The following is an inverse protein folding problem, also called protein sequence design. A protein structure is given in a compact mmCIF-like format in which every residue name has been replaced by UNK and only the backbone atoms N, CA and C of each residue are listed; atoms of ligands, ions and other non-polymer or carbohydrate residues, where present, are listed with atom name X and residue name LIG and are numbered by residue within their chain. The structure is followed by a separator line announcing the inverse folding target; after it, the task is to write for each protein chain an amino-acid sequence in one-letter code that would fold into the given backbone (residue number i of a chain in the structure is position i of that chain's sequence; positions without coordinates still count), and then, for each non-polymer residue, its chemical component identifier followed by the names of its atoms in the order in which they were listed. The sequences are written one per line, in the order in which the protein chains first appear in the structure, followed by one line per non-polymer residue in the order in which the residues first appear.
data_IF_885309856748
#
_entry.id   IF_885309856748
#
_cell.length_a   1.000
_cell.length_b   1.000
_cell.length_c   1.000
_cell.angle_alpha   90.00
_cell.angle_beta   90.00
_cell.angle_gamma   90.00
#
_symmetry.space_group_name_H-M   'P 1'
#
loop_
_entity.id
_entity.type
_entity.pdbx_description
1 polymer ?
#
# COMPACT_ATOMS: atom_id res chain seq x y z
N UNK A 1 -3.22 -33.59 -12.22
CA UNK A 1 -3.72 -32.47 -12.94
C UNK A 1 -2.83 -31.74 -13.38
N UNK A 2 -2.69 -31.40 -14.12
CA UNK A 2 -1.74 -29.99 -14.61
C UNK A 2 -2.69 -29.11 -14.70
N UNK A 3 -1.89 -28.33 -13.57
CA UNK A 3 -2.27 -26.76 -13.19
C UNK A 3 -1.84 -25.86 -14.57
N UNK A 4 -3.11 -25.64 -14.79
CA UNK A 4 -2.72 -24.82 -16.28
C UNK A 4 -2.76 -23.62 -15.82
N UNK A 5 -1.03 -23.43 -16.62
CA UNK A 5 -0.52 -22.02 -16.73
C UNK A 5 -0.98 -20.83 -17.11
N UNK A 6 -1.45 -20.32 -16.62
CA UNK A 6 -2.54 -18.97 -16.20
C UNK A 6 -1.34 -17.73 -17.76
N UNK A 7 -1.95 -16.85 -18.67
CA UNK A 7 -1.28 -15.82 -19.17
C UNK A 7 -1.27 -14.43 -17.77
N UNK A 8 -0.40 -13.55 -18.05
CA UNK A 8 -0.69 -12.20 -17.35
C UNK A 8 -1.42 -11.44 -17.52
N UNK A 9 -2.57 -11.70 -18.32
CA UNK A 9 -3.97 -10.94 -18.51
C UNK A 9 -4.83 -12.11 -17.11
N UNK A 10 -5.09 -13.22 -17.60
CA UNK A 10 -5.59 -14.38 -16.80
C UNK A 10 -5.24 -14.27 -15.34
N UNK A 11 -4.00 -13.91 -14.52
CA UNK A 11 -3.53 -13.66 -13.30
C UNK A 11 -3.92 -12.70 -13.26
N UNK A 12 -3.73 -11.30 -13.82
CA UNK A 12 -4.35 -10.08 -13.59
C UNK A 12 -5.59 -9.93 -13.27
N UNK A 13 -6.46 -10.69 -14.01
CA UNK A 13 -8.21 -10.67 -13.66
C UNK A 13 -8.23 -11.82 -12.76
N UNK A 14 -8.15 -12.65 -12.32
CA UNK A 14 -8.16 -13.70 -11.38
C UNK A 14 -7.87 -13.11 -9.95
N UNK A 15 -6.90 -12.03 -10.00
CA UNK A 15 -6.54 -11.36 -8.64
C UNK A 15 -7.41 -10.09 -9.23
N UNK A 16 -7.80 -8.98 -9.58
CA UNK A 16 -8.85 -8.04 -9.44
C UNK A 16 -7.72 -7.38 -9.86
N UNK A 17 -6.36 -7.26 -10.14
CA UNK A 17 -5.99 -5.97 -10.48
C UNK A 17 -5.38 -5.71 -11.87
N UNK A 18 -4.87 -4.32 -12.20
CA UNK A 18 -4.25 -4.24 -13.67
C UNK A 18 -2.70 -5.15 -14.25
N UNK A 19 -2.94 -5.53 -15.36
CA UNK A 19 -1.56 -6.07 -15.80
C UNK A 19 -0.47 -5.42 -15.69
N UNK A 20 -0.49 -3.57 -15.35
CA UNK A 20 0.62 -3.13 -14.98
C UNK A 20 1.30 -3.13 -14.00
N UNK A 21 0.23 -3.57 -12.56
CA UNK A 21 0.37 -3.76 -11.46
C UNK A 21 1.12 -5.24 -11.10
N UNK A 22 1.24 -6.02 -12.00
CA UNK A 22 1.87 -7.51 -12.26
C UNK A 22 3.18 -7.16 -12.72
N UNK A 23 3.25 -6.67 -13.69
CA UNK A 23 4.41 -5.94 -14.20
C UNK A 23 5.58 -5.06 -13.40
N UNK A 24 4.69 -4.46 -12.73
CA UNK A 24 5.92 -3.70 -11.44
C UNK A 24 6.12 -4.60 -10.45
N UNK A 25 5.31 -5.68 -10.06
CA UNK A 25 5.70 -6.97 -9.41
C UNK A 25 7.09 -7.78 -9.65
N UNK A 26 6.89 -8.05 -11.40
CA UNK A 26 8.16 -8.40 -11.67
C UNK A 26 9.04 -7.95 -11.74
N UNK A 27 9.57 -6.69 -12.27
CA UNK A 27 9.77 -6.24 -12.58
C UNK A 27 10.81 -5.72 -10.79
N UNK A 28 10.12 -5.95 -9.70
CA UNK A 28 10.59 -5.39 -8.43
C UNK A 28 11.06 -7.45 -7.90
N UNK A 29 11.03 -7.95 -8.63
CA UNK A 29 11.51 -9.28 -8.11
C UNK A 29 10.55 -10.09 -7.40
N UNK A 30 9.32 -9.31 -7.06
CA UNK A 30 8.53 -10.35 -6.02
C UNK A 30 7.35 -11.24 -6.80
N UNK A 31 7.24 -11.17 -8.24
CA UNK A 31 6.17 -12.63 -8.77
C UNK A 31 7.64 -12.74 -9.84
N UNK A 32 7.65 -14.12 -10.01
CA UNK A 32 8.14 -14.72 -11.18
C UNK A 32 7.13 -15.75 -12.56
N UNK A 33 7.23 -15.49 -13.58
CA UNK A 33 6.49 -16.46 -14.37
C UNK A 33 6.88 -17.77 -14.27
N UNK A 34 6.24 -19.31 -14.13
CA UNK A 34 6.38 -20.10 -14.08
C UNK A 34 7.64 -21.10 -15.31
N UNK A 35 7.45 -20.27 -16.49
CA UNK A 35 7.71 -20.95 -17.94
C UNK A 35 7.49 -19.42 -18.87
N UNK A 36 7.44 -19.90 -19.53
CA UNK A 36 7.16 -19.11 -21.67
C UNK A 36 6.86 -20.65 -22.64
N UNK A 37 5.21 -20.00 -22.92
CA UNK A 37 5.14 -20.87 -24.29
C UNK A 37 6.26 -20.78 -25.24
N UNK A 38 5.96 -21.89 -26.40
CA UNK A 38 6.75 -21.98 -27.29
C UNK A 38 7.23 -20.95 -28.11
N UNK A 39 5.84 -20.03 -28.31
CA UNK A 39 5.79 -18.00 -28.46
C UNK A 39 6.30 -17.44 -27.87
N UNK A 40 7.34 -17.69 -26.52
CA UNK A 40 8.30 -16.49 -25.89
C UNK A 40 6.83 -15.95 -24.52
N UNK A 41 5.66 -16.77 -24.47
CA UNK A 41 4.82 -15.28 -23.88
C UNK A 41 4.89 -16.34 -22.48
N UNK A 42 4.95 -15.16 -21.32
CA UNK A 42 5.01 -15.93 -19.87
C UNK A 42 4.06 -16.24 -19.27
N UNK A 43 4.25 -17.27 -18.70
CA UNK A 43 3.47 -18.56 -18.11
C UNK A 43 3.18 -18.48 -16.53
N UNK A 44 1.95 -18.36 -15.59
CA UNK A 44 2.19 -18.46 -14.21
C UNK A 44 1.15 -19.23 -14.12
N UNK A 45 2.07 -20.42 -13.04
CA UNK A 45 1.39 -21.82 -12.50
C UNK A 45 0.50 -21.32 -10.47
N UNK A 46 0.28 -22.05 -10.21
CA UNK A 46 -0.67 -21.85 -9.05
C UNK A 46 0.58 -21.33 -7.98
N UNK A 47 1.48 -21.44 -7.93
CA UNK A 47 2.56 -20.57 -6.76
C UNK A 47 2.36 -19.50 -7.03
N UNK A 48 2.78 -18.93 -8.76
CA UNK A 48 2.35 -17.10 -8.63
C UNK A 48 0.96 -16.83 -8.62
N UNK A 49 0.14 -17.58 -8.36
CA UNK A 49 -0.79 -17.28 -7.95
C UNK A 49 -1.62 -17.00 -6.67
N UNK A 50 -0.48 -17.74 -5.55
CA UNK A 50 -0.57 -17.82 -4.27
C UNK A 50 0.43 -16.66 -3.58
N UNK A 51 1.45 -16.60 -4.46
CA UNK A 51 2.28 -15.68 -4.36
C UNK A 51 1.96 -14.16 -4.52
N UNK A 52 1.02 -14.16 -5.58
CA UNK A 52 0.03 -12.73 -6.02
C UNK A 52 -1.05 -12.58 -4.85
N UNK A 53 -1.42 -13.63 -4.66
CA UNK A 53 -2.44 -13.37 -3.39
C UNK A 53 -1.53 -12.92 -2.20
N UNK A 54 -0.48 -13.16 -1.65
CA UNK A 54 -0.12 -12.91 -0.74
C UNK A 54 0.47 -11.45 -0.56
N UNK A 55 1.21 -11.39 -1.98
CA UNK A 55 1.59 -9.56 -1.95
C UNK A 55 0.16 -9.00 -2.08
N UNK A 56 -0.65 -9.14 -2.57
CA UNK A 56 -1.90 -8.33 -2.43
C UNK A 56 -2.35 -8.22 -1.04
N UNK A 57 -2.72 -9.11 -0.18
CA UNK A 57 -3.01 -9.03 0.80
C UNK A 57 -2.19 -8.43 2.11
N UNK A 58 -0.70 -8.70 1.99
CA UNK A 58 0.23 -7.60 2.38
C UNK A 58 -0.10 -6.06 2.41
N UNK A 59 -0.05 -5.69 0.77
CA UNK A 59 -0.57 -4.79 0.36
C UNK A 59 -1.76 -3.38 1.09
N UNK A 60 -2.67 -4.49 1.33
CA UNK A 60 -3.73 -3.67 2.35
C UNK A 60 -3.50 -3.78 3.41
N UNK A 61 -2.60 -4.26 3.86
CA UNK A 61 -2.28 -3.71 5.37
C UNK A 61 -1.21 -2.84 5.57
N UNK A 62 -1.03 -2.22 4.19
CA UNK A 62 0.05 -1.12 4.11
C UNK A 62 1.66 -1.42 4.19
N UNK A 63 2.16 -3.23 4.16
CA UNK A 63 3.34 -3.01 4.12
C UNK A 63 4.27 -2.70 2.45
N UNK A 64 5.37 -2.01 2.78
CA UNK A 64 6.68 -1.64 1.87
C UNK A 64 6.69 -2.84 0.83
N UNK A 65 6.79 -2.87 -0.57
CA UNK A 65 7.43 -3.61 -1.63
C UNK A 65 8.51 -4.32 -0.95
N UNK A 66 9.52 -4.00 -0.07
CA UNK A 66 10.71 -4.73 0.30
C UNK A 66 10.77 -5.18 1.61
N UNK A 67 9.73 -4.80 2.68
CA UNK A 67 8.89 -5.20 3.73
C UNK A 67 7.98 -6.79 3.49
N UNK A 68 7.55 -7.06 2.09
CA UNK A 68 6.52 -7.93 1.63
C UNK A 68 8.13 -9.00 0.71
N UNK A 69 9.09 -8.36 0.14
CA UNK A 69 9.99 -8.96 -0.27
C UNK A 69 11.08 -10.07 0.95
N UNK A 70 11.14 -9.09 2.22
CA UNK A 70 11.61 -9.58 3.53
C UNK A 70 10.78 -11.10 3.87
N UNK A 71 9.39 -10.39 4.04
CA UNK A 71 8.56 -11.76 4.63
C UNK A 71 8.18 -13.13 3.39
N UNK A 72 8.59 -13.25 2.04
CA UNK A 72 8.84 -13.95 1.30
C UNK A 72 9.52 -14.70 1.60
N UNK A 73 10.76 -14.04 1.37
CA UNK A 73 12.12 -14.88 1.93
C UNK A 73 11.71 -15.70 2.92
N UNK A 74 11.77 -14.67 4.22
CA UNK A 74 11.30 -15.31 5.27
C UNK A 74 10.61 -17.00 5.11
N UNK A 75 9.63 -16.24 4.54
CA UNK A 75 8.27 -17.72 4.34
C UNK A 75 9.24 -18.91 3.49
N UNK A 76 10.22 -18.57 2.37
CA UNK A 76 11.08 -19.93 2.15
C UNK A 76 11.67 -20.41 2.83
N UNK A 77 11.92 -20.41 3.92
CA UNK A 77 13.24 -21.02 4.97
C UNK A 77 12.16 -21.30 6.39
N UNK A 78 12.66 -22.35 6.35
CA UNK A 78 11.43 -23.04 7.46
C UNK A 78 12.38 -23.12 8.51
N UNK A 79 13.57 -23.14 8.63
CA UNK A 79 14.50 -22.98 9.85
C UNK A 79 14.74 -21.55 10.40
N UNK A 80 13.68 -20.70 9.53
CA UNK A 80 14.22 -19.36 10.10
C UNK A 80 13.06 -19.08 11.47
N UNK A 81 13.67 -18.11 12.50
CA UNK A 81 12.78 -17.48 13.55
C UNK A 81 11.57 -16.61 13.21
N UNK A 82 10.38 -17.04 13.63
CA UNK A 82 9.32 -15.68 13.88
C UNK A 82 9.52 -14.91 14.53
N UNK A 83 10.61 -14.39 15.20
CA UNK A 83 10.69 -13.26 15.48
C UNK A 83 10.99 -12.21 14.70
N UNK A 84 11.97 -12.48 13.47
CA UNK A 84 12.25 -11.63 12.23
C UNK A 84 10.72 -11.44 11.41
N UNK A 85 10.21 -11.95 11.42
CA UNK A 85 8.34 -12.14 11.16
C UNK A 85 7.62 -10.89 11.97
N UNK A 86 8.11 -11.03 13.38
CA UNK A 86 7.50 -10.28 14.26
C UNK A 86 8.05 -9.16 14.14
N UNK A 87 8.86 -8.51 13.59
CA UNK A 87 10.16 -7.27 14.04
C UNK A 87 9.45 -6.88 12.56
N UNK A 88 9.07 -7.46 11.84
CA UNK A 88 8.90 -6.69 10.51
C UNK A 88 7.35 -6.05 10.65
N UNK A 89 6.45 -6.99 10.69
CA UNK A 89 5.12 -6.48 11.59
C UNK A 89 4.84 -5.61 12.80
N UNK A 90 5.90 -5.54 13.70
CA UNK A 90 5.92 -4.78 14.67
C UNK A 90 5.80 -2.93 14.37
N UNK A 91 7.16 -3.14 13.35
CA UNK A 91 7.30 -1.69 12.36
C UNK A 91 6.46 -1.37 11.42
N UNK A 92 5.14 -2.00 11.04
CA UNK A 92 4.42 -1.84 10.23
C UNK A 92 3.52 -1.13 11.19
N UNK A 93 3.20 -1.92 12.36
CA UNK A 93 1.67 -1.17 13.49
C UNK A 93 2.36 0.13 13.92
N UNK A 94 3.44 0.37 14.05
CA UNK A 94 4.08 1.83 14.27
C UNK A 94 3.96 3.01 13.32
N UNK A 95 3.97 2.31 11.64
CA UNK A 95 3.86 3.03 10.61
C UNK A 95 2.12 3.36 11.25
N UNK A 96 1.35 2.47 11.18
CA UNK A 96 -0.06 2.48 11.55
C UNK A 96 -0.59 4.00 12.27
N UNK A 97 0.24 3.29 13.69
CA UNK A 97 -0.15 4.60 14.53
C UNK A 97 -0.17 5.39 14.63
N UNK A 98 1.39 5.84 14.04
CA UNK A 98 1.32 7.14 13.91
C UNK A 98 0.56 8.15 12.68
N UNK A 99 0.39 7.13 11.92
CA UNK A 99 -0.80 7.75 10.82
C UNK A 99 -2.04 7.82 11.24
N UNK A 100 -2.13 7.02 12.17
CA UNK A 100 -4.02 7.15 13.33
C UNK A 100 -3.59 8.84 13.84
N UNK A 101 -2.75 8.59 14.68
CA UNK A 101 -2.16 9.88 15.38
C UNK A 101 -1.87 11.43 14.63
N UNK A 102 -1.80 11.05 13.85
CA UNK A 102 -1.94 12.19 12.48
C UNK A 102 -3.34 12.63 12.14
N UNK A 103 -4.22 11.76 11.28
CA UNK A 103 -5.12 11.24 10.84
C UNK A 103 -6.19 12.48 12.21
N UNK A 104 -6.02 12.17 13.29
CA UNK A 104 -6.86 12.33 15.05
C UNK A 104 -6.39 14.03 14.82
N UNK A 105 -5.10 14.20 14.77
CA UNK A 105 -4.57 15.71 14.39
C UNK A 105 -5.46 16.66 13.74
N UNK A 106 -5.16 16.20 12.23
CA UNK A 106 -6.24 16.61 11.30
C UNK A 106 -7.57 16.64 11.49
N UNK A 107 -8.38 15.69 11.93
CA UNK A 107 -9.93 16.30 12.44
C UNK A 107 -10.00 16.88 13.15
N UNK A 108 -9.16 17.00 14.16
CA UNK A 108 -9.65 18.25 15.22
C UNK A 108 -9.00 19.36 14.83
N UNK A 109 -8.16 19.92 13.76
CA UNK A 109 -7.88 20.90 13.13
C UNK A 109 -9.26 21.50 12.11
N UNK A 110 -9.72 20.23 11.16
CA UNK A 110 -10.85 20.42 10.65
C UNK A 110 -12.15 20.65 11.42
N UNK A 111 -12.55 20.19 12.63
CA UNK A 111 -13.08 20.58 13.58
C UNK A 111 -13.54 21.81 14.19
N UNK A 112 -11.95 22.40 14.37
CA UNK A 112 -11.60 23.99 15.07
C UNK A 112 -12.45 24.81 13.69
N UNK A 113 -11.79 24.37 12.89
CA UNK A 113 -12.18 25.53 11.47
C UNK A 113 -13.68 25.26 11.52
N UNK A 114 -14.41 24.03 11.53
CA UNK A 114 -15.69 24.37 11.60
C UNK A 114 -16.43 25.11 12.61
N UNK A 115 -15.88 24.76 13.61
CA UNK A 115 -16.31 25.40 14.94
C UNK A 115 -16.25 27.12 14.86
N UNK A 116 -15.41 27.37 14.58
CA UNK A 116 -14.66 28.98 13.89
C UNK A 116 -15.98 29.65 12.96
N UNK A 117 -16.01 28.85 11.97
CA UNK A 117 -17.40 29.33 10.96
C UNK A 117 -18.69 29.73 11.46
N UNK A 118 -18.45 30.93 11.61
CA UNK A 118 -19.93 31.64 12.26
C UNK A 118 -20.82 31.85 10.45
N UNK A 119 -20.41 31.68 9.52
CA UNK A 119 -21.43 31.34 8.50
C UNK A 119 -21.03 33.22 8.18
N UNK A 120 -21.30 33.00 6.82
CA UNK A 120 -21.24 34.71 5.99
C UNK A 120 -20.54 34.94 4.37
N UNK A 121 -20.23 35.47 4.38
CA UNK A 121 -19.70 35.63 2.76
C UNK A 121 -18.50 34.95 2.66
N UNK A 122 -18.06 33.91 1.71
CA UNK A 122 -16.81 33.55 1.30
C UNK A 122 -15.88 34.44 1.00
N UNK A 123 -15.48 35.47 0.90
CA UNK A 123 -14.57 36.53 1.07
C UNK A 123 -14.09 36.88 2.66
N UNK A 124 -15.02 36.42 3.83
CA UNK A 124 -14.67 36.40 4.92
C UNK A 124 -14.29 34.89 6.13
N UNK A 125 -14.34 33.91 4.83
CA UNK A 125 -14.00 32.48 5.37
C UNK A 125 -13.06 32.37 6.11
N UNK A 126 -13.23 31.75 7.53
CA UNK A 126 -12.13 31.68 8.20
C UNK A 126 -11.22 30.21 7.75
N UNK A 127 -12.22 29.47 7.04
CA UNK A 127 -11.28 28.13 6.45
C UNK A 127 -10.38 28.66 5.58
N UNK A 128 -10.92 29.39 4.43
CA UNK A 128 -10.00 29.61 2.93
C UNK A 128 -8.96 30.39 3.85
N UNK A 129 -9.17 31.06 5.27
CA UNK A 129 -7.50 32.03 5.21
C UNK A 129 -6.85 30.97 5.99
N UNK A 130 -7.11 29.96 6.58
CA UNK A 130 -6.25 29.04 7.50
C UNK A 130 -5.63 28.39 6.50
N UNK A 131 -5.88 27.48 5.78
CA UNK A 131 -5.79 26.98 4.17
C UNK A 131 -5.02 27.71 3.57
N UNK A 132 -4.85 28.87 3.55
CA UNK A 132 -4.33 29.74 2.60
C UNK A 132 -2.84 30.56 3.75
N UNK A 133 -2.78 29.68 5.22
CA UNK A 133 -1.36 30.30 6.34
C UNK A 133 -1.34 29.45 7.34
N UNK A 134 -0.47 28.32 6.40
CA UNK A 134 -0.50 27.02 7.60
C UNK A 134 -0.09 27.66 8.97
N UNK A 135 0.37 28.95 8.91
CA UNK A 135 0.96 29.38 10.61
C UNK A 135 -0.36 29.49 11.54
N UNK A 136 -1.49 29.40 10.94
CA UNK A 136 -2.37 29.31 11.68
C UNK A 136 -3.41 28.58 12.63
N UNK A 137 -2.20 26.90 11.77
CA UNK A 137 -3.16 26.05 11.98
C UNK A 137 -2.70 25.37 13.44
N UNK A 138 -3.18 25.26 14.57
CA UNK A 138 -2.76 24.78 15.92
C UNK A 138 -2.01 23.86 16.22
N UNK A 139 -1.95 22.70 15.47
CA UNK A 139 -0.73 21.67 15.07
C UNK A 139 -0.18 21.73 14.23
N UNK A 140 1.25 21.24 14.13
CA UNK A 140 2.09 21.09 13.23
C UNK A 140 1.88 19.42 12.57
N UNK A 141 0.74 19.45 11.63
CA UNK A 141 0.43 18.35 10.58
C UNK A 141 1.70 18.25 9.55
N UNK A 142 2.82 18.29 9.58
CA UNK A 142 3.63 17.52 8.99
C UNK A 142 3.26 17.22 7.53
N UNK A 143 3.36 17.30 6.32
CA UNK A 143 3.47 16.54 5.47
C UNK A 143 3.60 15.08 5.29
N UNK A 144 2.56 14.64 5.95
CA UNK A 144 3.01 13.33 5.35
C UNK A 144 3.25 12.72 3.80
N UNK A 145 4.57 12.56 4.09
CA UNK A 145 4.98 12.09 3.06
C UNK A 145 4.65 10.53 2.18
N UNK A 146 3.65 11.41 1.05
CA UNK A 146 2.98 10.26 0.84
C UNK A 146 3.64 9.05 0.10
N UNK A 147 4.38 8.10 0.41
CA UNK A 147 4.81 7.06 0.12
C UNK A 147 4.47 7.01 -1.11
N UNK A 148 5.09 7.79 -2.57
CA UNK A 148 5.12 7.47 -3.82
C UNK A 148 4.59 6.14 -4.24
N UNK A 149 3.55 5.48 -3.92
CA UNK A 149 3.45 3.88 -4.27
C UNK A 149 1.69 3.92 -4.55
N UNK A 150 1.24 3.90 -6.11
CA UNK A 150 0.19 3.92 -6.91
C UNK A 150 -0.44 3.53 -5.90
N UNK A 151 -2.07 3.62 -5.48
CA UNK A 151 -2.71 2.97 -4.80
C UNK A 151 -3.41 1.59 -5.46
N UNK A 152 -3.03 0.22 -5.08
CA UNK A 152 -3.79 -0.95 -5.86
C UNK A 152 -5.27 -0.36 -5.84
N UNK A 153 -5.96 -0.24 -6.92
CA UNK A 153 -6.81 -0.25 -7.59
C UNK A 153 -7.10 -1.15 -8.75
#
# INVERSE_FOLDING_TARGET
MADAALSIGQLAQSAGIHVQTLRYYEAQGLLAPSGRTAGGQRRYGAQAAQRLHFIRHAREFGFSTEQIRELLDLAGESSRSCEEVDAIVRRQRELVRRRIDLLQQLEGELDRMLSECSGGRVTECRVLEALGDHGRCASAHGHAQADDDPPAR
#
